data_IF_114337228189
#
_entry.id   IF_114337228189
#
_cell.length_a   1.000
_cell.length_b   1.000
_cell.length_c   1.000
_cell.angle_alpha   90.00
_cell.angle_beta   90.00
_cell.angle_gamma   90.00
#
_symmetry.space_group_name_H-M   'P 1'
#
loop_
_entity.id
_entity.type
_entity.pdbx_description
1 polymer ?
#
# COMPACT_ATOMS: atom_id res chain seq x y z
N UNK A 1 -13.96 0.74 13.33
CA UNK A 1 -14.01 -0.77 12.48
C UNK A 1 -12.87 -0.95 13.05
N UNK A 2 -12.81 -2.33 13.13
CA UNK A 2 -12.08 -3.48 13.65
C UNK A 2 -11.49 -4.37 12.75
N UNK A 3 -10.33 -4.80 12.53
CA UNK A 3 -10.34 -6.26 11.83
C UNK A 3 -9.59 -7.14 12.77
N UNK A 4 -9.98 -8.03 12.90
CA UNK A 4 -9.20 -9.13 14.22
C UNK A 4 -8.51 -10.35 13.54
N UNK A 5 -8.08 -11.60 14.28
CA UNK A 5 -7.82 -12.57 14.24
C UNK A 5 -8.83 -13.50 15.15
N UNK A 6 -9.87 -14.09 15.12
CA UNK A 6 -10.64 -15.16 16.03
C UNK A 6 -10.45 -16.48 15.65
N UNK A 7 -9.76 -16.94 16.80
CA UNK A 7 -9.60 -18.91 16.73
C UNK A 7 -11.36 -19.09 17.14
N UNK A 8 -11.67 -19.63 16.48
CA UNK A 8 -12.83 -20.49 16.57
C UNK A 8 -12.80 -22.17 16.31
N UNK A 9 -13.10 -23.39 17.03
CA UNK A 9 -12.88 -24.35 16.77
C UNK A 9 -11.44 -24.79 15.97
N UNK A 10 -10.50 -24.14 16.40
CA UNK A 10 -8.93 -24.47 16.24
C UNK A 10 -8.63 -23.71 14.76
N UNK A 11 -9.95 -22.67 14.36
CA UNK A 11 -9.08 -22.06 13.09
C UNK A 11 -9.46 -20.89 12.96
N UNK A 12 -8.48 -20.34 12.72
CA UNK A 12 -8.37 -19.00 12.26
C UNK A 12 -9.30 -18.40 11.05
N UNK A 13 -10.14 -17.22 11.84
CA UNK A 13 -11.18 -16.66 11.43
C UNK A 13 -10.42 -14.92 10.98
N UNK A 14 -10.93 -14.62 9.64
CA UNK A 14 -11.06 -12.90 9.61
C UNK A 14 -11.84 -12.40 9.90
N UNK A 15 -12.56 -11.65 10.55
CA UNK A 15 -13.31 -10.62 11.32
C UNK A 15 -13.11 -9.49 10.84
N UNK A 16 -14.14 -8.72 9.87
CA UNK A 16 -14.44 -7.51 9.37
C UNK A 16 -15.57 -6.64 10.06
N UNK A 17 -15.29 -5.70 10.85
CA UNK A 17 -16.85 -5.22 11.46
C UNK A 17 -17.09 -6.37 12.71
N UNK A 18 -16.72 -7.11 12.82
CA UNK A 18 -17.36 -7.82 13.70
C UNK A 18 -18.28 -9.25 12.71
N UNK A 19 -17.98 -9.24 11.56
CA UNK A 19 -18.46 -10.07 10.10
C UNK A 19 -17.25 -11.06 10.00
N UNK A 20 -17.61 -12.18 10.18
CA UNK A 20 -16.35 -13.23 9.33
C UNK A 20 -16.35 -13.36 7.76
N UNK A 21 -15.38 -12.89 7.29
CA UNK A 21 -15.17 -12.40 6.08
C UNK A 21 -14.25 -13.57 5.50
N UNK A 22 -14.39 -13.83 4.53
CA UNK A 22 -13.24 -14.59 3.15
C UNK A 22 -12.10 -14.38 4.12
N UNK A 23 -10.71 -14.79 4.23
CA UNK A 23 -9.65 -15.19 4.24
C UNK A 23 -8.69 -14.34 2.72
N UNK A 24 -9.52 -13.36 1.50
CA UNK A 24 -9.21 -12.84 0.74
C UNK A 24 -8.83 -11.42 1.14
N UNK A 25 -7.51 -11.18 0.01
CA UNK A 25 -7.39 -9.43 -0.28
C UNK A 25 -6.94 -9.45 -1.63
N UNK A 26 -7.58 -8.12 -1.97
CA UNK A 26 -7.60 -7.54 -3.40
C UNK A 26 -6.64 -6.60 -3.40
N UNK A 27 -5.52 -7.20 -4.13
CA UNK A 27 -4.47 -5.66 -3.93
C UNK A 27 -4.47 -5.06 -5.72
N UNK A 28 -4.24 -3.92 -5.33
CA UNK A 28 -4.02 -3.43 -6.84
C UNK A 28 -2.77 -3.43 -7.56
N UNK A 29 -2.58 -3.52 -8.80
CA UNK A 29 -1.62 -3.45 -9.34
C UNK A 29 -0.60 -2.17 -9.46
N UNK A 30 0.56 -2.28 -9.23
CA UNK A 30 1.66 -1.17 -9.50
C UNK A 30 1.99 -0.82 -10.86
N UNK A 31 1.09 0.05 -11.10
CA UNK A 31 1.58 -0.14 -12.46
C UNK A 31 0.88 1.58 -13.22
N UNK A 32 0.91 2.65 -13.82
CA UNK A 32 0.46 3.41 -13.86
C UNK A 32 -1.04 3.87 -14.55
N UNK A 33 -1.75 4.51 -13.99
CA UNK A 33 -3.58 4.54 -14.01
C UNK A 33 -3.73 3.15 -13.35
N UNK A 34 -3.49 2.48 -12.48
CA UNK A 34 -3.88 1.03 -12.07
C UNK A 34 -3.52 0.99 -10.55
N UNK A 35 -2.69 1.79 -10.20
CA UNK A 35 -2.24 2.07 -8.73
C UNK A 35 -3.15 3.11 -7.50
N UNK A 36 -3.56 3.95 -7.94
CA UNK A 36 -4.24 4.84 -7.33
C UNK A 36 -5.55 4.72 -7.16
N UNK A 37 -6.22 4.69 -5.51
CA UNK A 37 -7.67 3.98 -5.36
C UNK A 37 -8.72 5.03 -5.97
N UNK A 38 -8.33 6.51 -6.19
CA UNK A 38 -9.36 7.08 -6.88
C UNK A 38 -9.20 7.37 -8.23
N UNK A 39 -8.60 6.92 -8.95
CA UNK A 39 -8.40 6.76 -10.68
C UNK A 39 -9.48 5.63 -11.13
N UNK A 40 -9.82 6.18 -12.32
CA UNK A 40 -11.28 4.94 -12.69
C UNK A 40 -11.10 3.51 -12.99
N UNK A 41 -9.73 2.81 -13.35
CA UNK A 41 -9.63 2.05 -13.46
C UNK A 41 -9.26 0.95 -11.74
N UNK A 42 -8.98 1.46 -11.44
CA UNK A 42 -8.21 0.98 -9.90
C UNK A 42 -10.04 1.08 -9.25
N UNK A 43 -10.56 2.47 -9.15
CA UNK A 43 -11.87 2.32 -8.60
C UNK A 43 -13.00 1.57 -8.97
N UNK A 44 -12.92 1.21 -10.64
CA UNK A 44 -13.82 0.60 -11.26
C UNK A 44 -13.32 -1.07 -10.40
N UNK A 45 -12.20 -1.29 -10.68
CA UNK A 45 -11.87 -3.00 -9.61
C UNK A 45 -12.31 -2.96 -8.40
N UNK A 46 -12.22 -2.07 -7.21
CA UNK A 46 -12.37 -2.19 -6.37
C UNK A 46 -14.23 -2.21 -6.36
N UNK A 47 -14.80 -1.35 -6.85
CA UNK A 47 -16.70 -1.42 -7.17
C UNK A 47 -16.82 -3.22 -7.66
N UNK A 48 -16.12 -3.38 -8.71
CA UNK A 48 -16.56 -4.76 -9.14
C UNK A 48 -16.23 -5.99 -7.93
N UNK A 49 -14.73 -5.75 -7.19
CA UNK A 49 -14.44 -6.91 -6.07
C UNK A 49 -14.87 -6.69 -5.05
N UNK A 50 -15.73 -5.58 -4.36
CA UNK A 50 -16.69 -5.42 -3.40
C UNK A 50 -17.97 -5.96 -3.31
N UNK A 51 -18.48 -6.14 -4.80
CA UNK A 51 -19.84 -6.45 -5.21
C UNK A 51 -19.81 -8.16 -5.37
N UNK A 52 -18.33 -8.90 -5.56
CA UNK A 52 -18.38 -9.80 -5.40
C UNK A 52 -18.26 -10.45 -4.23
N UNK A 53 -18.09 -9.75 -2.90
CA UNK A 53 -17.75 -10.09 -1.41
C UNK A 53 -16.34 -10.19 -0.96
N UNK A 54 -15.72 -8.89 -1.85
CA UNK A 54 -14.25 -8.99 -1.09
C UNK A 54 -14.86 -7.48 0.11
N UNK A 55 -13.49 -7.63 0.78
CA UNK A 55 -13.77 -6.35 2.12
C UNK A 55 -12.51 -6.19 2.67
N UNK A 56 -11.52 -6.83 2.36
CA UNK A 56 -10.08 -6.52 2.86
C UNK A 56 -9.37 -6.25 1.06
N UNK A 57 -9.07 -4.99 1.49
CA UNK A 57 -7.98 -4.40 -0.09
C UNK A 57 -6.55 -3.95 0.21
N UNK A 58 -6.05 -4.01 -0.90
CA UNK A 58 -4.53 -3.80 -0.47
C UNK A 58 -4.47 -2.40 -1.04
N UNK A 59 -3.70 -1.14 -0.72
CA UNK A 59 -3.40 -0.45 -1.49
C UNK A 59 -2.08 0.00 -1.04
N UNK A 60 -0.76 0.37 -2.18
CA UNK A 60 0.34 0.48 -1.95
C UNK A 60 0.34 1.76 -1.99
N UNK A 61 1.32 2.39 -1.00
CA UNK A 61 2.05 3.71 -0.93
C UNK A 61 3.83 3.79 -0.57
N UNK A 62 3.88 4.51 -0.88
CA UNK A 62 5.89 4.66 -1.17
C UNK A 62 6.20 6.00 0.13
N UNK A 63 7.08 5.34 0.68
CA UNK A 63 7.35 6.54 2.01
C UNK A 63 8.29 7.90 1.34
N UNK A 64 8.91 7.29 0.27
CA UNK A 64 9.66 8.58 -0.62
C UNK A 64 8.48 9.79 -1.06
N UNK A 65 7.25 9.45 -1.30
CA UNK A 65 6.06 10.35 -1.63
C UNK A 65 5.55 10.51 -0.20
N UNK A 66 5.68 10.68 0.99
CA UNK A 66 5.25 10.95 1.92
C UNK A 66 6.55 12.09 2.93
N UNK A 67 7.71 11.82 2.94
CA UNK A 67 8.31 12.24 3.72
C UNK A 67 9.20 13.49 3.03
N UNK A 68 9.53 14.90 3.23
CA UNK A 68 10.18 15.93 2.53
C UNK A 68 11.73 15.30 3.05
N UNK A 69 13.04 15.68 2.71
CA UNK A 69 14.07 16.48 2.61
C UNK A 69 14.16 17.10 3.88
N UNK A 70 13.75 18.02 4.70
CA UNK A 70 13.36 18.63 5.81
C UNK A 70 12.61 17.59 7.32
N UNK A 71 12.63 16.14 6.82
CA UNK A 71 12.15 15.45 7.79
C UNK A 71 10.93 15.21 8.03
N UNK A 72 9.65 16.16 7.22
CA UNK A 72 8.02 16.17 7.59
C UNK A 72 7.81 15.33 6.65
N UNK A 73 6.66 14.20 7.62
CA UNK A 73 5.90 13.78 7.17
C UNK A 73 4.30 13.88 6.42
N UNK A 74 4.15 14.07 5.27
CA UNK A 74 2.94 14.04 4.90
C UNK A 74 2.06 13.02 4.52
N UNK A 75 1.01 12.50 4.80
CA UNK A 75 0.09 11.25 5.15
C UNK A 75 -1.22 11.78 3.74
N UNK A 76 -1.14 12.37 3.23
CA UNK A 76 -2.27 13.26 2.64
C UNK A 76 -2.70 11.89 1.50
N UNK A 77 -1.12 11.37 0.74
CA UNK A 77 -1.68 10.21 0.40
C UNK A 77 -1.96 8.80 0.51
N UNK A 78 -1.38 8.57 1.68
CA UNK A 78 -1.95 7.49 2.52
C UNK A 78 -3.07 7.54 2.59
N UNK A 79 -4.42 8.72 3.45
CA UNK A 79 -5.10 9.30 3.56
C UNK A 79 -6.12 9.00 2.22
N UNK A 80 -5.75 9.15 1.19
CA UNK A 80 -6.58 9.80 -0.46
C UNK A 80 -6.63 8.07 -0.85
N UNK A 81 -5.77 7.14 -0.67
CA UNK A 81 -5.93 5.84 -0.84
C UNK A 81 -6.90 5.39 0.07
N UNK A 82 -6.91 5.52 1.07
CA UNK A 82 -7.76 4.83 1.88
C UNK A 82 -9.23 5.29 1.29
N UNK A 83 -9.60 7.11 1.58
CA UNK A 83 -10.54 7.48 1.12
C UNK A 83 -11.13 6.51 0.08
N UNK A 84 -10.36 6.72 -1.61
CA UNK A 84 -10.58 6.01 -2.45
C UNK A 84 -11.54 4.10 -2.47
N UNK A 85 -10.84 3.80 -1.42
CA UNK A 85 -11.36 2.37 -1.63
C UNK A 85 -12.91 2.48 -0.58
N UNK A 86 -12.68 3.24 0.56
CA UNK A 86 -14.11 3.55 1.15
C UNK A 86 -15.22 4.29 0.32
N UNK A 87 -14.69 5.05 -0.67
CA UNK A 87 -16.19 5.36 -1.43
C UNK A 87 -16.68 4.62 -2.24
N UNK A 88 -15.79 3.23 -2.54
CA UNK A 88 -16.26 2.06 -3.16
C UNK A 88 -17.25 1.18 -2.58
N UNK A 89 -16.92 0.64 -1.46
CA UNK A 89 -16.60 -0.49 -0.48
C UNK A 89 -16.93 0.34 0.85
N UNK A 90 -17.95 1.01 1.22
CA UNK A 90 -17.58 1.65 2.85
C UNK A 90 -17.54 0.82 3.99
N UNK A 91 -17.55 -0.34 4.01
CA UNK A 91 -18.09 -1.12 5.26
C UNK A 91 -15.98 -2.65 5.07
N UNK A 92 -15.50 -1.82 3.98
CA UNK A 92 -13.84 -2.25 3.78
C UNK A 92 -13.19 -2.26 5.00
N UNK A 93 -11.99 -3.11 4.98
CA UNK A 93 -10.70 -2.77 6.14
C UNK A 93 -10.08 -2.52 4.40
N UNK A 94 -8.80 -1.37 4.56
CA UNK A 94 -7.97 -1.37 3.83
C UNK A 94 -6.49 -1.61 4.67
N UNK A 95 -5.54 -2.22 4.33
CA UNK A 95 -4.15 -2.44 4.65
C UNK A 95 -3.27 -1.78 3.18
N UNK A 96 -2.52 -1.17 4.07
CA UNK A 96 -1.91 0.42 3.43
C UNK A 96 -0.37 -1.11 3.29
N UNK A 97 0.33 -1.07 2.38
CA UNK A 97 1.73 -1.66 2.15
C UNK A 97 2.43 -0.33 1.85
N UNK A 98 2.96 -0.72 3.05
CA UNK A 98 4.43 0.88 2.74
C UNK A 98 5.55 0.32 1.85
N UNK A 99 5.96 0.92 0.82
CA UNK A 99 6.81 0.70 0.44
C UNK A 99 8.29 2.02 1.41
N UNK A 100 9.38 1.30 1.76
CA UNK A 100 10.17 1.80 2.17
C UNK A 100 11.82 1.71 2.05
N UNK A 101 11.66 1.43 0.92
CA UNK A 101 12.67 1.81 -0.55
C UNK A 101 14.12 3.19 0.46
N UNK A 102 15.02 3.10 0.38
CA UNK A 102 16.06 3.84 0.67
C UNK A 102 15.68 5.50 -0.45
N UNK A 103 15.50 6.90 0.53
CA UNK A 103 15.34 7.69 -0.44
C UNK A 103 16.52 8.08 -0.90
N UNK A 104 16.76 8.74 -2.07
CA UNK A 104 17.84 9.22 -3.13
C UNK A 104 18.38 10.53 -1.92
N UNK A 105 18.01 11.49 -1.70
CA UNK A 105 18.46 12.28 -0.89
C UNK A 105 18.65 11.89 0.97
N UNK A 106 18.95 11.09 1.14
CA UNK A 106 18.85 10.49 1.70
C UNK A 106 20.49 9.61 1.43
N UNK A 107 20.74 8.80 0.47
CA UNK A 107 21.60 8.10 0.37
C UNK A 107 22.59 9.44 0.01
N UNK A 108 22.21 10.31 -0.79
CA UNK A 108 23.41 11.19 -0.90
C UNK A 108 24.16 11.82 0.55
N UNK A 109 23.56 11.92 1.22
CA UNK A 109 23.58 12.45 3.25
C UNK A 109 24.68 11.09 3.32
N UNK A 110 24.33 10.26 3.25
CA UNK A 110 24.82 9.05 3.83
C UNK A 110 25.40 7.80 3.19
N UNK A 111 26.38 7.96 2.23
CA UNK A 111 26.80 7.34 1.59
C UNK A 111 27.58 5.47 1.88
N UNK A 112 27.49 5.53 2.90
CA UNK A 112 27.93 4.78 3.88
C UNK A 112 26.46 3.91 4.31
N UNK A 113 25.80 4.14 4.09
CA UNK A 113 24.53 2.89 4.32
C UNK A 113 23.94 2.46 3.05
N UNK A 114 24.57 2.50 1.95
CA UNK A 114 24.21 2.35 0.06
C UNK A 114 24.87 0.81 0.65
N UNK A 115 24.48 0.20 -0.42
CA UNK A 115 24.62 -1.63 -0.58
C UNK A 115 25.38 -1.30 -1.69
N UNK A 116 26.67 -1.75 -1.76
CA UNK A 116 27.52 -1.71 -2.72
C UNK A 116 27.94 -3.64 -3.34
N UNK A 117 28.05 -3.94 -4.35
CA UNK A 117 28.82 -5.02 -5.05
C UNK A 117 30.10 -5.19 -4.38
N UNK A 118 30.74 -6.03 -4.03
CA UNK A 118 32.50 -6.21 -3.94
C UNK A 118 33.53 -5.66 -4.89
N UNK A 119 32.86 -5.90 -5.83
CA UNK A 119 34.23 -6.06 -6.67
C UNK A 119 33.48 -4.71 -7.92
N UNK A 120 32.68 -4.06 -8.19
CA UNK A 120 32.01 -3.02 -8.90
C UNK A 120 31.68 -2.01 -8.43
N UNK A 121 32.35 -0.84 -9.29
CA UNK A 121 32.04 0.57 -8.87
C UNK A 121 30.34 1.01 -8.93
N UNK A 122 30.33 1.57 -7.84
CA UNK A 122 28.84 2.04 -7.12
C UNK A 122 27.62 2.19 -8.65
N UNK A 123 26.60 1.68 -8.92
CA UNK A 123 25.99 2.27 -9.96
C UNK A 123 25.33 3.06 -10.01
N UNK A 124 25.15 3.81 -10.87
CA UNK A 124 24.44 5.16 -10.34
C UNK A 124 23.06 5.00 -10.90
N UNK A 125 22.00 4.37 -10.18
CA UNK A 125 21.03 3.67 -10.62
C UNK A 125 20.24 5.15 -11.27
N UNK A 126 19.56 4.80 -12.39
CA UNK A 126 18.16 5.99 -13.30
C UNK A 126 17.57 6.08 -12.43
N UNK A 127 16.44 6.92 -11.31
CA UNK A 127 14.96 6.89 -10.89
C UNK A 127 14.32 6.55 -12.40
N UNK A 128 13.72 4.95 -11.78
CA UNK A 128 12.83 4.42 -12.66
C UNK A 128 11.67 5.53 -13.21
N UNK A 129 11.45 6.03 -13.98
CA UNK A 129 10.01 6.89 -14.58
C UNK A 129 8.99 6.23 -14.54
N UNK A 130 8.56 6.38 -13.32
CA UNK A 130 6.91 5.84 -12.90
C UNK A 130 6.07 6.97 -13.42
#
# INVERSE_FOLDING_TARGET
>A
MASTIENRDGRPRLMINGVEEAPLIYGLTDSPGSRWTWEEMPARNIAVFASNGVKLFLADIWFEQMIGEDDQLDITLARKQVAGVLEQCPDAAVMLRVHVNALQWWLDRNPSEMVGYADVELEQEQPWSL
#
